data_IF_314916213616
#
_entry.id   IF_314916213616
#
_cell.length_a   1.000
_cell.length_b   1.000
_cell.length_c   1.000
_cell.angle_alpha   90.00
_cell.angle_beta   90.00
_cell.angle_gamma   90.00
#
_symmetry.space_group_name_H-M   'P 1'
#
loop_
_entity.id
_entity.type
_entity.pdbx_description
1 polymer ?
#
# COMPACT_ATOMS: atom_id res chain seq x y z
N UNK A 1 -4.34 -29.85 14.46
CA UNK A 1 -3.20 -28.80 13.64
C UNK A 1 -3.20 -27.56 14.38
N UNK A 2 -2.38 -27.19 14.67
CA UNK A 2 -1.97 -25.77 15.31
C UNK A 2 -2.10 -24.98 14.40
N UNK A 3 -2.76 -23.71 13.99
CA UNK A 3 -2.86 -22.52 13.35
C UNK A 3 -1.83 -21.50 13.75
N UNK A 4 -0.72 -21.60 12.87
CA UNK A 4 0.62 -20.72 12.94
C UNK A 4 -0.50 -19.18 12.38
N UNK A 5 -0.72 -18.81 13.63
CA UNK A 5 -0.97 -17.07 13.29
C UNK A 5 0.01 -15.90 12.91
N UNK A 6 -0.04 -16.38 11.73
CA UNK A 6 1.57 -15.21 11.14
C UNK A 6 1.25 -13.72 11.84
N UNK A 7 1.96 -13.97 13.05
CA UNK A 7 3.22 -12.55 13.54
C UNK A 7 3.59 -11.82 12.69
N UNK A 8 3.29 -10.77 11.87
CA UNK A 8 4.40 -9.97 11.51
C UNK A 8 5.09 -9.68 11.78
N UNK A 9 6.59 -9.97 11.16
CA UNK A 9 8.02 -9.64 12.16
C UNK A 9 8.29 -8.22 12.55
N UNK A 10 8.55 -8.73 13.77
CA UNK A 10 8.46 -7.49 14.78
C UNK A 10 9.22 -6.49 14.38
N UNK A 11 8.65 -5.07 14.80
CA UNK A 11 8.63 -3.75 14.24
C UNK A 11 10.29 -3.67 15.03
N UNK A 12 11.20 -3.69 14.36
CA UNK A 12 12.48 -2.56 14.47
C UNK A 12 12.88 -1.60 13.78
N UNK A 13 14.34 -0.72 13.26
CA UNK A 13 14.54 0.28 13.26
C UNK A 13 14.52 0.08 11.78
N UNK A 14 14.71 -0.55 11.12
CA UNK A 14 15.35 -1.14 9.72
C UNK A 14 13.92 -1.53 9.36
N UNK A 15 12.79 -2.02 9.53
CA UNK A 15 11.72 -2.35 8.96
C UNK A 15 10.74 -1.08 9.06
N UNK A 16 11.06 -0.54 9.83
CA UNK A 16 10.51 0.89 10.18
C UNK A 16 10.85 1.83 9.17
N UNK A 17 12.04 1.83 8.77
CA UNK A 17 12.73 2.88 7.48
C UNK A 17 12.52 2.44 6.10
N UNK A 18 12.23 1.11 6.32
CA UNK A 18 11.96 0.49 4.90
C UNK A 18 10.10 0.95 4.28
N UNK A 19 9.57 1.13 5.89
CA UNK A 19 8.13 1.13 5.56
C UNK A 19 7.76 2.53 5.25
N UNK A 20 8.89 3.65 5.77
CA UNK A 20 8.79 5.07 5.94
C UNK A 20 9.26 5.33 4.37
N UNK A 21 9.93 4.96 3.77
CA UNK A 21 11.15 5.33 2.23
C UNK A 21 9.96 4.63 1.68
N UNK A 22 9.32 3.33 1.66
CA UNK A 22 7.84 2.82 1.17
C UNK A 22 7.11 4.08 0.74
N UNK A 23 6.29 4.64 2.31
CA UNK A 23 5.19 5.80 2.27
C UNK A 23 5.62 6.87 1.57
N UNK A 24 7.13 7.44 1.16
CA UNK A 24 7.50 8.51 0.46
C UNK A 24 7.70 8.08 -1.07
N UNK A 25 7.53 6.51 -1.05
CA UNK A 25 7.89 6.45 -2.64
C UNK A 25 6.26 6.54 -3.27
N UNK A 26 5.63 6.20 -2.45
CA UNK A 26 3.70 5.88 -3.17
C UNK A 26 3.17 8.02 -2.66
N UNK A 27 3.45 8.35 -1.94
CA UNK A 27 3.66 9.62 -2.03
C UNK A 27 4.02 10.59 -3.97
N UNK A 28 4.97 10.37 -4.47
CA UNK A 28 5.66 10.78 -4.84
C UNK A 28 5.31 10.38 -6.16
N UNK A 29 4.92 8.78 -6.22
CA UNK A 29 3.84 8.34 -7.22
C UNK A 29 2.39 8.69 -7.35
N UNK A 30 2.07 9.01 -6.27
CA UNK A 30 0.70 9.84 -6.63
C UNK A 30 0.48 11.13 -7.33
N UNK A 31 2.04 11.94 -7.16
CA UNK A 31 2.24 13.29 -7.45
C UNK A 31 2.76 13.13 -8.87
N UNK A 32 3.34 12.20 -9.74
CA UNK A 32 3.97 12.09 -10.62
C UNK A 32 2.53 11.17 -11.32
N UNK A 33 1.61 10.79 -10.74
CA UNK A 33 0.37 10.17 -12.16
C UNK A 33 -0.72 11.08 -11.83
N UNK A 34 -1.25 11.71 -10.84
CA UNK A 34 -2.05 13.23 -11.05
C UNK A 34 -1.47 14.23 -11.92
N UNK A 35 -0.32 14.29 -11.79
CA UNK A 35 0.40 15.43 -12.55
C UNK A 35 0.39 15.12 -13.79
N UNK A 36 0.96 13.99 -14.70
CA UNK A 36 0.62 13.59 -15.70
C UNK A 36 -0.31 13.64 -16.19
N UNK A 37 -1.97 13.06 -15.63
CA UNK A 37 -3.03 13.64 -16.20
C UNK A 37 -3.70 14.64 -15.85
N UNK A 38 -3.22 15.72 -15.75
CA UNK A 38 -3.73 17.12 -15.26
C UNK A 38 -5.07 17.17 -14.67
N UNK A 39 -5.19 15.75 -13.83
CA UNK A 39 -6.30 16.23 -12.66
C UNK A 39 -6.31 15.27 -11.82
N UNK A 40 -6.72 15.06 -11.07
CA UNK A 40 -6.99 14.02 -9.52
C UNK A 40 -6.54 14.74 -7.64
N UNK A 41 -6.51 13.63 -7.16
CA UNK A 41 -6.88 14.35 -5.65
C UNK A 41 -5.18 13.31 -5.07
N UNK A 42 -4.06 14.05 -5.27
CA UNK A 42 -2.69 13.81 -4.93
C UNK A 42 -2.48 14.00 -3.11
N UNK A 43 -3.38 15.44 -2.60
CA UNK A 43 -3.10 15.83 -1.34
C UNK A 43 -4.04 14.67 -0.63
N UNK A 44 -5.32 13.99 -1.17
CA UNK A 44 -5.99 12.95 -0.61
C UNK A 44 -4.84 11.61 -0.43
N UNK A 45 -4.23 11.06 -1.45
CA UNK A 45 -3.25 10.07 -1.92
C UNK A 45 -1.88 10.33 -1.10
N UNK A 46 -1.67 11.10 -0.98
CA UNK A 46 -0.32 11.66 0.13
C UNK A 46 -0.49 11.15 1.79
N UNK A 47 -2.23 11.69 2.31
CA UNK A 47 -2.37 11.56 3.41
C UNK A 47 -2.85 10.24 4.05
N UNK A 48 -2.85 9.26 2.94
CA UNK A 48 -2.85 7.58 2.99
C UNK A 48 -1.83 7.15 3.04
N UNK A 49 -0.71 7.68 2.79
CA UNK A 49 0.72 6.77 2.14
C UNK A 49 1.63 5.68 2.85
N UNK A 50 1.64 6.58 4.73
CA UNK A 50 2.11 5.71 5.48
C UNK A 50 1.61 4.41 5.58
N UNK A 51 -0.22 4.78 6.01
CA UNK A 51 -1.48 3.34 5.92
C UNK A 51 -1.15 2.27 4.75
N UNK A 52 -0.65 3.01 3.79
CA UNK A 52 -0.99 1.89 2.84
C UNK A 52 0.27 1.20 2.55
N UNK A 53 1.24 2.11 2.81
CA UNK A 53 2.76 1.04 3.12
C UNK A 53 2.21 0.51 3.95
N UNK A 54 2.26 0.32 5.19
CA UNK A 54 2.11 -0.36 6.59
C UNK A 54 1.19 -1.47 6.06
N UNK A 55 -0.38 -1.15 5.54
CA UNK A 55 -1.00 -2.28 5.57
C UNK A 55 -0.43 -3.40 3.56
N UNK A 56 0.09 -2.52 2.67
CA UNK A 56 0.26 -3.45 1.86
C UNK A 56 2.00 -4.24 2.19
N UNK A 57 2.71 -4.18 2.86
CA UNK A 57 3.88 -4.38 2.73
C UNK A 57 3.96 -5.62 4.20
N UNK A 58 3.09 -5.44 5.09
CA UNK A 58 2.97 -6.24 6.10
C UNK A 58 1.97 -6.41 6.96
N UNK A 59 0.71 -6.14 6.52
CA UNK A 59 -0.44 -6.66 6.87
C UNK A 59 -0.83 -7.80 5.99
N UNK A 60 -1.36 -7.39 4.83
CA UNK A 60 -2.13 -7.99 3.85
C UNK A 60 -1.53 -8.75 3.47
N UNK A 61 -1.98 -9.99 3.48
CA UNK A 61 -1.66 -11.23 2.42
C UNK A 61 -2.63 -11.18 1.12
N UNK A 62 -1.57 -10.70 -0.13
CA UNK A 62 -1.94 -10.96 -1.00
C UNK A 62 -1.34 -11.13 -2.33
N UNK A 63 -1.47 -12.10 -3.12
CA UNK A 63 -0.76 -12.51 -3.96
C UNK A 63 -1.12 -11.94 -5.61
N UNK A 64 0.43 -11.13 -5.90
CA UNK A 64 -0.27 -10.21 -6.96
C UNK A 64 -0.26 -10.66 -8.49
N UNK A 65 0.56 -12.14 -8.27
CA UNK A 65 0.64 -12.94 -9.43
C UNK A 65 -0.92 -13.73 -9.98
N UNK A 66 -1.34 -13.82 -8.86
CA UNK A 66 -2.78 -14.69 -8.89
C UNK A 66 -3.72 -13.89 -7.93
N UNK A 67 -4.38 -12.92 -8.72
CA UNK A 67 -5.45 -11.87 -7.80
C UNK A 67 -6.78 -12.37 -7.73
N UNK A 68 -7.29 -13.74 -8.11
CA UNK A 68 -8.44 -13.69 -8.21
C UNK A 68 -8.14 -14.72 -6.72
N UNK A 69 -7.40 -15.32 -5.93
CA UNK A 69 -6.88 -16.40 -4.87
C UNK A 69 -8.64 -15.71 -3.93
N UNK A 70 -9.04 -16.85 -3.59
CA UNK A 70 -10.29 -16.69 -2.44
C UNK A 70 -9.40 -16.48 -1.14
N UNK A 71 -8.34 -16.82 -0.96
CA UNK A 71 -7.60 -16.60 0.29
C UNK A 71 -6.77 -15.10 0.16
N UNK A 72 -6.91 -14.36 -0.43
CA UNK A 72 -6.20 -12.77 -0.72
C UNK A 72 -6.78 -12.19 0.51
N UNK A 73 -6.10 -10.97 1.04
CA UNK A 73 -7.14 -10.46 1.89
C UNK A 73 -7.58 -9.48 1.08
N UNK A 74 -8.65 -8.58 1.43
CA UNK A 74 -9.15 -7.71 0.48
C UNK A 74 -9.22 -6.10 1.19
N UNK A 75 -8.48 -5.26 0.39
CA UNK A 75 -8.65 -3.76 0.62
C UNK A 75 -9.27 -3.21 -0.11
N UNK A 76 -10.33 -2.21 0.47
CA UNK A 76 -11.44 -1.75 -0.01
C UNK A 76 -10.73 0.05 0.16
N UNK A 77 -10.27 0.44 -0.39
CA UNK A 77 -10.07 2.14 -0.55
C UNK A 77 -11.89 2.75 -0.70
N UNK A 78 -12.53 3.11 0.73
CA UNK A 78 -13.51 3.77 -0.16
C UNK A 78 -13.65 5.25 0.02
N UNK A 79 -12.31 5.80 0.22
CA UNK A 79 -12.36 6.72 -0.19
C UNK A 79 -11.20 7.51 -1.09
N UNK A 80 -12.06 6.81 -2.42
CA UNK A 80 -11.90 6.28 -4.03
C UNK A 80 -11.19 7.46 -4.67
N UNK A 81 -11.72 8.90 -4.37
CA UNK A 81 -10.49 9.85 -5.02
C UNK A 81 -8.92 9.59 -4.69
N UNK A 82 -8.81 8.80 -3.49
CA UNK A 82 -7.38 8.57 -3.46
C UNK A 82 -6.76 7.73 -4.20
N UNK A 83 -7.45 7.46 -4.96
CA UNK A 83 -7.40 6.16 -6.27
C UNK A 83 -5.40 5.81 -6.61
N UNK A 84 -4.45 6.51 -6.88
CA UNK A 84 -3.20 7.08 -7.15
C UNK A 84 -2.26 6.49 -6.20
N UNK A 85 -3.12 6.47 -4.43
CA UNK A 85 -2.26 5.84 -3.82
C UNK A 85 -2.31 4.25 -3.77
N UNK A 86 -3.17 3.87 -4.58
CA UNK A 86 -3.65 2.05 -4.60
C UNK A 86 -2.80 2.11 -5.76
N UNK A 87 -2.64 2.56 -6.89
CA UNK A 87 -2.42 2.75 -8.00
C UNK A 87 -0.56 2.37 -7.54
N UNK A 88 0.05 3.45 -6.97
CA UNK A 88 1.58 3.23 -6.63
C UNK A 88 1.23 2.47 -5.67
N UNK A 89 0.71 1.74 -4.81
CA UNK A 89 1.32 0.19 -3.67
C UNK A 89 1.39 -0.86 -4.69
N UNK A 90 0.35 -1.06 -6.21
CA UNK A 90 0.62 -1.83 -6.91
C UNK A 90 1.50 -2.15 -7.40
N UNK A 91 2.01 -0.89 -7.93
CA UNK A 91 3.00 -0.14 -9.09
C UNK A 91 4.36 -1.06 -8.11
N UNK A 92 4.06 -0.99 -6.74
CA UNK A 92 5.84 -0.84 -5.77
C UNK A 92 5.53 -2.47 -5.32
N UNK A 93 5.09 -3.50 -5.84
CA UNK A 93 4.62 -4.55 -5.52
C UNK A 93 5.49 -5.43 -6.37
#
# INVERSE_FOLDING_TARGET
MPSETGTATPLDPENLDALAELGQQLRVDSVRATDAAGSGHATSSMSAADLVAVLFARHLHYDFDAPDLATNDRFVLSKGHASPVLYAAFKAA
#
